data_IF_667303087063
#
_entry.id   IF_667303087063
#
_cell.length_a   1.000
_cell.length_b   1.000
_cell.length_c   1.000
_cell.angle_alpha   90.00
_cell.angle_beta   90.00
_cell.angle_gamma   90.00
#
_symmetry.space_group_name_H-M   'P 1'
#
loop_
_entity.id
_entity.type
_entity.pdbx_description
1 polymer ?
#
# COMPACT_ATOMS: atom_id res chain seq x y z
N UNK A 1 -68.17 79.21 -18.53
CA UNK A 1 -69.07 78.20 -17.59
C UNK A 1 -69.55 77.00 -18.07
N UNK A 2 -68.30 75.95 -17.76
CA UNK A 2 -67.38 75.77 -17.21
C UNK A 2 -66.35 74.03 -17.61
N UNK A 3 -66.07 73.99 -17.96
CA UNK A 3 -65.01 72.27 -18.52
C UNK A 3 -64.74 71.92 -17.71
N UNK A 4 -65.41 70.63 -17.15
CA UNK A 4 -65.04 69.49 -15.97
C UNK A 4 -63.84 69.21 -16.38
N UNK A 5 -63.14 68.86 -15.26
CA UNK A 5 -61.52 68.32 -15.32
C UNK A 5 -61.41 67.08 -15.47
N UNK A 6 -60.70 66.23 -16.68
CA UNK A 6 -60.62 64.62 -16.78
C UNK A 6 -60.06 64.37 -15.72
N UNK A 7 -60.25 62.98 -14.78
CA UNK A 7 -59.31 62.48 -13.92
C UNK A 7 -58.50 61.82 -14.17
N UNK A 8 -57.11 61.80 -14.02
CA UNK A 8 -56.43 60.66 -14.24
C UNK A 8 -56.23 59.24 -14.32
N UNK A 9 -56.65 58.43 -14.70
CA UNK A 9 -56.23 57.15 -14.87
C UNK A 9 -55.37 56.41 -13.41
N UNK A 10 -55.17 56.29 -12.11
CA UNK A 10 -54.12 55.51 -11.75
C UNK A 10 -54.06 54.18 -12.11
N UNK A 11 -53.42 53.99 -13.07
CA UNK A 11 -53.20 52.74 -13.31
C UNK A 11 -51.20 52.11 -13.78
N UNK A 12 -50.52 53.90 -13.22
CA UNK A 12 -49.06 53.66 -13.61
C UNK A 12 -48.18 52.78 -12.03
N UNK A 13 -49.05 52.60 -11.46
CA UNK A 13 -47.79 52.98 -9.88
C UNK A 13 -47.64 51.37 -8.87
N UNK A 14 -48.18 50.44 -9.53
CA UNK A 14 -47.93 48.83 -9.35
C UNK A 14 -46.69 48.17 -9.55
N UNK A 15 -46.34 48.34 -10.95
CA UNK A 15 -45.08 48.15 -11.90
C UNK A 15 -43.56 48.04 -11.35
N UNK A 16 -43.59 49.23 -10.18
CA UNK A 16 -42.08 49.38 -9.76
C UNK A 16 -42.04 49.22 -8.09
N UNK A 17 -42.78 48.77 -7.83
CA UNK A 17 -42.88 48.29 -6.10
C UNK A 17 -42.61 46.63 -6.23
N UNK A 18 -43.10 46.19 -7.25
CA UNK A 18 -42.61 44.28 -6.97
C UNK A 18 -41.27 44.19 -7.51
N UNK A 19 -40.44 45.16 -8.40
CA UNK A 19 -39.02 44.85 -8.79
C UNK A 19 -37.70 45.04 -8.05
N UNK A 20 -38.16 45.97 -6.48
CA UNK A 20 -36.95 46.07 -5.79
C UNK A 20 -36.57 44.70 -4.82
N UNK A 21 -37.58 44.02 -4.47
CA UNK A 21 -37.36 42.64 -3.91
C UNK A 21 -36.57 41.49 -4.92
N UNK A 22 -37.07 41.39 -5.87
CA UNK A 22 -36.45 40.93 -6.99
C UNK A 22 -35.19 40.88 -6.93
N UNK A 23 -34.54 42.25 -7.34
CA UNK A 23 -33.15 42.94 -7.77
C UNK A 23 -32.29 42.17 -6.36
N UNK A 24 -32.83 42.57 -4.83
CA UNK A 24 -32.12 41.84 -3.84
C UNK A 24 -31.93 40.42 -3.75
N UNK A 25 -33.20 39.68 -4.05
CA UNK A 25 -33.36 38.19 -3.98
C UNK A 25 -31.87 37.59 -4.82
N UNK A 26 -32.24 38.18 -6.04
CA UNK A 26 -31.15 37.74 -6.98
C UNK A 26 -29.55 38.35 -6.73
N UNK A 27 -29.38 39.35 -5.85
CA UNK A 27 -28.31 39.93 -5.35
C UNK A 27 -27.40 39.39 -4.63
N UNK A 28 -28.56 38.65 -3.35
CA UNK A 28 -27.91 37.43 -2.48
C UNK A 28 -27.75 36.47 -3.06
N UNK A 29 -28.69 35.91 -3.82
CA UNK A 29 -28.59 34.35 -4.47
C UNK A 29 -27.52 34.41 -4.96
N UNK A 30 -26.55 35.71 -5.99
CA UNK A 30 -25.87 35.74 -6.63
C UNK A 30 -24.52 35.70 -5.34
N UNK A 31 -24.64 36.54 -4.55
CA UNK A 31 -23.66 36.68 -3.49
C UNK A 31 -23.09 35.01 -3.09
N UNK A 32 -24.46 34.50 -2.37
CA UNK A 32 -24.48 33.23 -1.98
C UNK A 32 -23.57 31.91 -3.12
N UNK A 33 -24.13 32.46 -4.07
CA UNK A 33 -23.58 31.25 -5.55
C UNK A 33 -21.95 31.50 -5.66
N UNK A 34 -21.34 32.98 -5.46
CA UNK A 34 -20.33 32.75 -5.51
C UNK A 34 -19.56 32.64 -4.11
N UNK A 35 -20.20 32.25 -2.58
CA UNK A 35 -19.70 32.05 -1.49
C UNK A 35 -19.59 30.33 -1.73
N UNK A 36 -20.29 29.36 -2.22
CA UNK A 36 -20.35 28.43 -2.57
C UNK A 36 -19.60 27.96 -3.43
N UNK A 37 -19.08 28.80 -4.86
CA UNK A 37 -18.50 28.19 -5.73
C UNK A 37 -16.78 28.27 -4.93
N UNK A 38 -16.26 29.67 -3.95
CA UNK A 38 -15.29 29.77 -3.84
C UNK A 38 -14.86 29.03 -3.03
N UNK A 39 -15.63 28.11 -2.09
CA UNK A 39 -15.75 27.15 -0.75
C UNK A 39 -15.53 26.06 -1.77
N UNK A 40 -16.25 25.75 -2.76
CA UNK A 40 -15.75 24.66 -3.77
C UNK A 40 -14.71 24.24 -4.26
N UNK A 41 -14.11 25.33 -5.02
CA UNK A 41 -12.79 26.13 -5.63
C UNK A 41 -11.82 25.61 -4.22
N UNK A 42 -11.37 25.78 -3.18
CA UNK A 42 -10.75 25.70 -2.33
C UNK A 42 -10.53 24.26 -1.37
N UNK A 43 -11.76 23.54 -1.64
CA UNK A 43 -11.97 22.25 -1.63
C UNK A 43 -11.29 21.27 -2.53
N UNK A 44 -11.36 21.78 -3.96
CA UNK A 44 -10.45 21.69 -4.95
C UNK A 44 -8.62 21.93 -5.39
N UNK A 45 -8.73 22.50 -4.58
CA UNK A 45 -7.09 23.26 -4.01
C UNK A 45 -6.22 22.47 -2.78
N UNK A 46 -7.27 21.99 -1.80
CA UNK A 46 -6.65 21.67 -1.12
C UNK A 46 -6.76 20.05 -1.47
N UNK A 47 -7.72 19.30 -1.85
CA UNK A 47 -7.48 18.20 -2.43
C UNK A 47 -6.43 17.96 -3.55
N UNK A 48 -5.63 18.98 -4.05
CA UNK A 48 -4.58 18.88 -5.05
C UNK A 48 -3.28 18.86 -4.23
N UNK A 49 -3.75 19.65 -3.37
CA UNK A 49 -2.69 19.89 -1.82
C UNK A 49 -1.90 18.00 -1.44
N UNK A 50 -2.78 17.90 -1.06
CA UNK A 50 -2.96 16.46 -0.45
C UNK A 50 -2.45 15.31 -1.56
N UNK A 51 -3.43 15.04 -2.66
CA UNK A 51 -3.11 14.53 -4.18
C UNK A 51 -1.33 14.74 -4.02
N UNK A 52 -0.44 15.96 -4.32
CA UNK A 52 0.80 15.92 -4.56
C UNK A 52 1.20 15.22 -3.33
N UNK A 53 1.32 15.67 -2.00
CA UNK A 53 2.11 15.31 -1.18
C UNK A 53 2.07 13.60 -1.06
N UNK A 54 0.79 13.07 -1.47
CA UNK A 54 1.01 11.25 -1.43
C UNK A 54 1.89 11.03 -2.75
N UNK A 55 1.69 12.08 -3.56
CA UNK A 55 2.56 11.61 -5.15
C UNK A 55 3.99 11.49 -4.60
N UNK A 56 4.83 12.62 -4.37
CA UNK A 56 6.02 13.24 -3.95
C UNK A 56 6.46 11.66 -3.01
N UNK A 57 6.24 11.23 -2.06
CA UNK A 57 6.10 9.84 -1.64
C UNK A 57 6.33 8.73 -2.19
N UNK A 58 5.32 8.04 -3.55
CA UNK A 58 5.11 7.30 -4.35
C UNK A 58 6.74 7.28 -5.20
N UNK A 59 6.96 9.08 -6.15
CA UNK A 59 7.99 9.08 -6.68
C UNK A 59 9.30 8.76 -6.00
N UNK A 60 9.36 9.16 -4.55
CA UNK A 60 10.93 8.69 -3.86
C UNK A 60 10.81 7.33 -3.30
N UNK A 61 9.54 6.34 -3.12
CA UNK A 61 9.78 5.01 -3.13
C UNK A 61 9.94 3.98 -3.92
N UNK A 62 9.64 4.86 -5.16
CA UNK A 62 9.48 4.05 -6.69
C UNK A 62 10.83 4.25 -6.85
N UNK A 63 11.61 5.20 -6.79
CA UNK A 63 13.31 5.28 -7.51
C UNK A 63 14.18 4.99 -6.54
N UNK A 64 13.64 4.61 -5.03
CA UNK A 64 14.87 4.46 -4.53
C UNK A 64 14.70 2.58 -4.51
N UNK A 65 13.35 2.01 -4.63
CA UNK A 65 13.34 0.98 -4.61
C UNK A 65 14.12 0.21 -5.81
N UNK A 66 14.32 1.10 -6.91
CA UNK A 66 15.07 0.58 -7.47
C UNK A 66 16.54 0.80 -7.06
N UNK A 67 17.13 1.67 -6.48
CA UNK A 67 18.59 1.53 -6.18
C UNK A 67 18.68 0.26 -5.03
N UNK A 68 17.63 0.73 -3.92
CA UNK A 68 17.69 -0.77 -3.06
C UNK A 68 18.02 -2.24 -4.11
N UNK A 69 17.36 -2.60 -5.12
CA UNK A 69 17.64 -3.99 -5.83
C UNK A 69 19.37 -3.75 -6.07
N UNK A 70 19.74 -2.76 -6.30
CA UNK A 70 21.17 -2.83 -7.32
C UNK A 70 22.24 -2.08 -6.16
N UNK A 71 21.59 -2.27 -4.61
CA UNK A 71 22.34 -2.05 -3.51
C UNK A 71 22.48 -3.22 -2.23
N UNK A 72 22.17 -4.36 -2.76
CA UNK A 72 22.25 -5.40 -1.49
C UNK A 72 23.22 -5.41 -0.75
N UNK A 73 24.38 -4.57 -0.21
CA UNK A 73 25.66 -4.32 0.45
C UNK A 73 25.39 -3.23 1.14
N UNK A 74 24.68 -2.33 0.88
CA UNK A 74 24.81 -0.85 1.62
C UNK A 74 23.48 -0.36 2.34
N UNK A 75 23.17 -0.46 3.65
CA UNK A 75 22.32 0.40 4.03
C UNK A 75 21.64 1.51 3.61
N UNK A 76 20.69 2.04 3.03
CA UNK A 76 19.79 3.08 2.12
C UNK A 76 19.75 3.75 3.32
N UNK A 77 20.45 5.12 3.46
CA UNK A 77 20.14 6.14 4.27
C UNK A 77 19.46 7.59 4.17
N UNK A 78 18.87 7.12 2.77
CA UNK A 78 18.41 8.17 1.47
C UNK A 78 16.83 8.29 1.84
N UNK A 79 16.05 7.37 2.22
CA UNK A 79 14.47 8.17 2.73
C UNK A 79 14.54 8.39 4.34
N UNK A 80 14.41 9.72 4.39
CA UNK A 80 14.07 10.32 6.04
C UNK A 80 12.25 9.79 6.23
N UNK A 81 12.04 8.78 6.52
CA UNK A 81 10.79 8.19 6.59
C UNK A 81 10.33 9.05 7.43
N UNK A 82 10.66 9.61 8.67
CA UNK A 82 10.30 11.51 9.37
C UNK A 82 9.67 12.06 8.28
N UNK A 83 10.05 12.57 7.31
CA UNK A 83 9.32 13.49 6.13
C UNK A 83 8.08 12.37 5.54
N UNK A 84 8.32 10.72 5.19
CA UNK A 84 7.17 10.38 4.88
C UNK A 84 6.08 10.19 5.78
N UNK A 85 6.11 10.03 6.95
CA UNK A 85 4.94 10.10 7.90
C UNK A 85 4.02 11.52 8.09
N UNK A 86 4.95 12.35 8.09
CA UNK A 86 4.50 13.45 8.62
C UNK A 86 3.81 14.39 7.10
N UNK A 87 4.44 13.79 6.00
CA UNK A 87 3.80 14.23 4.38
C UNK A 87 2.45 13.62 4.93
N UNK A 88 2.48 12.39 4.77
CA UNK A 88 0.73 11.60 5.13
C UNK A 88 0.04 12.36 5.70
N UNK A 89 0.18 13.04 7.35
CA UNK A 89 -0.65 13.34 7.65
C UNK A 89 -0.64 14.31 7.89
N UNK A 90 0.28 15.47 6.93
CA UNK A 90 -0.30 16.78 6.40
C UNK A 90 -1.14 16.33 4.76
N UNK A 91 -1.65 15.52 3.92
CA UNK A 91 -1.95 14.91 3.47
C UNK A 91 -3.29 15.23 3.86
N UNK A 92 -3.60 14.01 4.73
CA UNK A 92 -4.87 13.74 5.81
C UNK A 92 -5.10 14.67 5.91
N UNK A 93 -4.52 15.89 6.73
CA UNK A 93 -4.75 17.67 6.86
C UNK A 93 -5.70 18.24 5.70
N UNK A 94 -5.18 17.80 4.75
CA UNK A 94 -5.16 18.91 3.63
C UNK A 94 -6.45 17.95 2.76
N UNK A 95 -7.13 17.26 3.07
CA UNK A 95 -8.21 16.31 2.82
C UNK A 95 -9.33 16.66 3.49
N UNK A 96 -9.02 16.65 4.88
CA UNK A 96 -9.70 16.84 5.80
C UNK A 96 -10.40 18.33 5.68
N UNK A 97 -9.62 19.08 5.16
CA UNK A 97 -9.98 20.73 4.84
C UNK A 97 -11.00 20.65 3.65
N UNK A 98 -10.50 19.47 2.72
CA UNK A 98 -11.38 20.29 1.87
C UNK A 98 -12.82 19.52 2.03
N UNK A 99 -12.84 18.23 2.64
CA UNK A 99 -14.51 17.87 3.68
C UNK A 99 -14.77 19.21 4.19
N UNK A 100 -14.10 19.72 4.87
CA UNK A 100 -14.78 20.81 5.64
C UNK A 100 -15.66 21.83 4.89
N UNK A 101 -14.79 21.99 3.65
CA UNK A 101 -15.21 23.17 2.71
C UNK A 101 -16.41 22.74 2.10
N UNK A 102 -16.80 21.30 1.67
CA UNK A 102 -17.87 21.00 1.13
C UNK A 102 -18.79 20.50 2.02
N UNK A 103 -18.38 20.39 3.48
CA UNK A 103 -20.24 20.24 4.20
C UNK A 103 -20.76 21.41 4.92
N UNK A 104 -19.82 22.70 4.43
CA UNK A 104 -19.47 23.65 4.70
C UNK A 104 -21.58 24.35 4.53
N UNK A 105 -22.23 24.87 5.59
CA UNK A 105 -23.86 25.44 5.60
C UNK A 105 -23.85 26.30 4.14
N UNK A 106 -23.14 26.85 3.92
CA UNK A 106 -23.13 27.69 2.48
C UNK A 106 -23.40 26.65 1.09
N UNK A 107 -22.66 26.00 0.86
CA UNK A 107 -22.53 24.42 0.34
C UNK A 107 -23.93 23.07 0.17
N UNK A 108 -23.93 23.40 1.41
CA UNK A 108 -25.38 22.15 1.50
C UNK A 108 -26.91 22.47 0.79
N UNK A 109 -27.21 23.61 0.77
CA UNK A 109 -28.04 23.29 -0.55
C UNK A 109 -27.66 23.15 -1.73
N UNK A 110 -26.51 23.05 -2.65
CA UNK A 110 -25.92 22.74 -3.45
C UNK A 110 -26.75 21.09 -3.69
N UNK A 111 -26.95 20.09 -2.57
CA UNK A 111 -26.34 19.04 -1.85
C UNK A 111 -27.99 18.35 -2.48
N UNK A 112 -28.91 19.82 -2.31
CA UNK A 112 -30.46 18.87 -3.08
C UNK A 112 -30.51 18.90 -4.23
N UNK A 113 -29.93 19.42 -4.95
CA UNK A 113 -30.11 19.01 -6.45
C UNK A 113 -29.50 17.94 -6.96
N UNK A 114 -29.89 17.68 -7.70
CA UNK A 114 -29.74 15.58 -8.45
C UNK A 114 -29.01 15.73 -9.34
N UNK A 115 -28.32 16.51 -10.23
CA UNK A 115 -27.12 16.37 -10.96
C UNK A 115 -25.93 16.81 -9.87
N UNK A 116 -26.20 18.18 -9.34
CA UNK A 116 -24.82 18.75 -8.41
C UNK A 116 -24.64 18.23 -7.45
N UNK A 117 -25.48 18.08 -6.57
CA UNK A 117 -25.37 17.41 -5.50
C UNK A 117 -24.60 15.73 -5.03
N UNK A 118 -25.01 14.89 -6.28
CA UNK A 118 -24.35 13.90 -6.46
C UNK A 118 -22.61 14.13 -6.81
N UNK A 119 -22.30 15.09 -7.31
CA UNK A 119 -20.81 15.06 -7.16
C UNK A 119 -20.51 15.72 -6.16
N UNK A 120 -20.96 16.47 -5.71
CA UNK A 120 -20.36 16.76 -4.61
C UNK A 120 -20.39 16.07 -3.73
N UNK A 121 -21.13 15.08 -3.23
CA UNK A 121 -21.39 14.04 -1.97
C UNK A 121 -20.01 13.29 -2.79
N UNK A 122 -20.23 12.91 -4.10
CA UNK A 122 -18.78 11.79 -4.54
C UNK A 122 -17.69 12.41 -4.00
N UNK A 123 -17.04 13.92 -4.49
CA UNK A 123 -16.17 14.44 -4.00
C UNK A 123 -15.85 14.65 -2.20
N UNK A 124 -17.20 14.80 -1.73
CA UNK A 124 -17.18 14.82 0.08
C UNK A 124 -16.51 13.45 0.13
N UNK A 125 -17.06 12.38 -0.33
CA UNK A 125 -16.92 11.20 0.50
C UNK A 125 -15.44 10.33 -0.08
N UNK A 126 -15.27 11.06 -1.21
CA UNK A 126 -13.51 10.76 -1.74
C UNK A 126 -12.57 11.89 -1.25
N UNK A 127 -12.80 13.08 -0.21
CA UNK A 127 -12.04 13.72 0.56
C UNK A 127 -12.03 12.85 1.75
N UNK A 128 -13.09 12.85 2.61
CA UNK A 128 -13.24 12.11 3.39
C UNK A 128 -12.61 10.46 3.90
N UNK A 129 -12.44 9.64 2.49
CA UNK A 129 -11.78 8.46 2.41
C UNK A 129 -10.06 8.74 2.12
N UNK A 130 -10.08 9.72 1.41
CA UNK A 130 -8.29 9.89 1.03
C UNK A 130 -7.95 10.74 2.78
N UNK A 131 -8.65 11.49 3.04
CA UNK A 131 -7.93 12.27 4.29
C UNK A 131 -7.65 10.75 6.22
N UNK A 132 -8.99 9.77 5.56
CA UNK A 132 -8.25 8.64 6.47
C UNK A 132 -7.69 7.80 6.00
N UNK A 133 -7.80 7.36 4.85
CA UNK A 133 -6.31 6.86 4.28
C UNK A 133 -4.93 7.20 4.22
N UNK A 134 -4.69 8.64 4.30
CA UNK A 134 -3.42 9.38 4.49
C UNK A 134 -2.75 9.20 5.70
N UNK A 135 -4.19 9.63 6.68
CA UNK A 135 -3.70 9.78 8.06
C UNK A 135 -3.40 8.08 8.95
N UNK A 136 -4.40 7.04 8.80
CA UNK A 136 -4.06 5.92 8.99
C UNK A 136 -2.22 5.39 8.35
N UNK A 137 -2.05 5.61 6.86
CA UNK A 137 -1.32 5.64 6.69
C UNK A 137 0.19 6.22 7.49
N UNK A 138 -0.25 7.04 7.81
CA UNK A 138 0.92 8.18 8.57
C UNK A 138 1.05 7.88 9.65
N UNK A 139 -0.04 7.36 10.70
CA UNK A 139 0.40 6.89 11.57
C UNK A 139 1.11 5.54 11.81
N UNK A 140 0.42 4.67 11.05
CA UNK A 140 1.06 3.38 10.88
C UNK A 140 2.70 3.73 10.35
N UNK A 141 2.99 4.25 9.68
CA UNK A 141 4.63 5.03 9.23
C UNK A 141 5.32 5.23 10.42
N UNK A 142 4.54 6.06 10.86
CA UNK A 142 5.45 6.80 12.41
C UNK A 142 5.74 5.41 13.29
N UNK A 143 4.54 4.61 13.72
CA UNK A 143 4.89 3.40 14.58
C UNK A 143 5.32 2.44 13.95
N UNK A 144 5.76 2.26 12.74
CA UNK A 144 6.50 0.80 12.50
C UNK A 144 8.42 1.73 12.62
N UNK A 145 8.41 2.97 11.93
CA UNK A 145 9.43 4.00 12.60
C UNK A 145 10.42 3.44 14.12
N UNK A 146 8.99 3.61 15.44
CA UNK A 146 9.02 3.46 16.69
C UNK A 146 9.78 2.51 16.63
N UNK A 147 8.75 1.49 16.49
CA UNK A 147 9.15 -0.28 16.10
C UNK A 147 10.94 -0.12 15.86
N UNK A 148 11.20 0.56 14.62
CA UNK A 148 12.91 -0.08 14.17
C UNK A 148 13.94 0.84 15.01
N UNK A 149 13.54 2.05 15.75
CA UNK A 149 14.47 2.41 16.64
C UNK A 149 14.53 1.96 17.94
N UNK A 150 13.20 1.24 17.94
CA UNK A 150 13.47 0.36 19.31
C UNK A 150 14.64 -0.62 19.34
N UNK A 151 14.66 -1.10 20.56
CA UNK A 151 15.90 -2.49 20.95
C UNK A 151 15.57 -3.34 19.75
N UNK A 152 16.73 -3.88 19.06
CA UNK A 152 17.21 -5.05 18.30
C UNK A 152 17.92 -5.67 18.76
N UNK A 153 18.45 -5.13 20.04
CA UNK A 153 20.22 -6.07 20.65
C UNK A 153 19.74 -7.49 20.63
N UNK A 154 18.80 -7.94 21.40
CA UNK A 154 17.96 -9.40 21.77
C UNK A 154 17.34 -9.78 20.66
N UNK A 155 17.54 -11.43 20.41
CA UNK A 155 16.63 -12.33 19.59
C UNK A 155 14.76 -12.12 20.29
N UNK A 156 14.85 -11.84 21.48
CA UNK A 156 13.53 -11.74 22.00
C UNK A 156 13.22 -10.09 21.40
N UNK A 157 13.48 -9.22 21.38
CA UNK A 157 13.53 -7.73 20.87
C UNK A 157 13.42 -7.88 19.48
N UNK A 158 13.93 -8.46 18.80
CA UNK A 158 14.05 -8.60 17.49
C UNK A 158 12.69 -8.97 16.68
N UNK A 159 12.30 -10.39 17.82
CA UNK A 159 10.64 -10.69 17.50
C UNK A 159 10.14 -10.14 17.50
N UNK A 160 9.60 -9.69 18.78
CA UNK A 160 8.91 -8.59 19.83
C UNK A 160 8.59 -7.38 18.24
N UNK A 161 9.89 -6.85 17.83
CA UNK A 161 9.46 -5.83 16.94
C UNK A 161 8.99 -6.58 15.49
N UNK A 162 9.14 -7.59 14.81
CA UNK A 162 8.45 -8.37 13.74
C UNK A 162 6.96 -8.60 14.01
N UNK A 163 6.80 -8.89 15.37
CA UNK A 163 5.26 -9.27 15.89
C UNK A 163 4.42 -7.60 16.40
N UNK A 164 5.20 -6.71 16.62
CA UNK A 164 4.61 -5.15 16.93
C UNK A 164 4.21 -4.76 15.34
N UNK A 165 5.25 -4.66 14.30
CA UNK A 165 4.77 -4.48 12.29
C UNK A 165 4.06 -5.55 12.36
N UNK A 166 4.13 -6.26 12.57
CA UNK A 166 3.03 -6.73 11.88
C UNK A 166 1.49 -6.73 12.35
N UNK A 167 1.16 -6.15 13.52
CA UNK A 167 0.31 -5.85 14.10
C UNK A 167 -0.56 -4.17 13.45
N UNK A 168 0.89 -3.42 13.42
CA UNK A 168 0.14 -2.22 12.71
C UNK A 168 -0.16 -2.89 11.16
N UNK A 169 0.44 -3.47 10.51
CA UNK A 169 0.01 -3.55 9.37
C UNK A 169 -1.43 -4.20 9.04
N UNK A 170 -1.53 -5.04 10.28
CA UNK A 170 -2.84 -5.74 10.12
C UNK A 170 -4.04 -4.84 10.83
N UNK A 171 -3.92 -3.60 11.37
CA UNK A 171 -4.56 -2.45 11.76
C UNK A 171 -5.14 -1.56 10.68
N UNK A 172 -3.93 -1.22 10.18
CA UNK A 172 -4.03 -0.61 9.07
C UNK A 172 -4.70 -1.21 7.81
N UNK A 173 -4.66 -2.58 7.60
CA UNK A 173 -5.27 -2.91 6.44
C UNK A 173 -6.85 -3.31 6.60
N UNK A 174 -7.23 -3.20 8.15
CA UNK A 174 -8.15 -3.13 9.13
C UNK A 174 -9.06 -2.09 8.62
N UNK A 175 -8.74 -0.67 8.84
CA UNK A 175 -9.05 0.43 8.44
C UNK A 175 -9.05 0.81 7.16
N UNK A 176 -8.31 0.23 6.12
CA UNK A 176 -8.54 0.78 4.66
C UNK A 176 -9.97 -0.13 4.29
N UNK A 177 -9.54 -1.26 4.86
CA UNK A 177 -10.61 -2.37 4.41
C UNK A 177 -12.41 -1.92 4.37
N UNK A 178 -12.79 -0.66 5.55
CA UNK A 178 -13.51 0.24 5.91
C UNK A 178 -13.66 1.41 4.96
N UNK A 179 -12.51 1.91 4.30
CA UNK A 179 -13.16 2.78 3.76
C UNK A 179 -14.27 2.84 2.28
N UNK A 180 -15.45 3.58 2.40
CA UNK A 180 -15.95 3.73 1.37
C UNK A 180 -15.65 4.86 0.35
N UNK A 181 -15.89 4.42 -0.74
CA UNK A 181 -15.55 5.14 -2.21
C UNK A 181 -16.69 6.41 -2.30
N UNK A 182 -17.84 6.26 -2.00
CA UNK A 182 -19.15 6.72 -2.41
C UNK A 182 -19.48 6.25 -3.61
N UNK A 183 -20.75 7.25 -4.12
CA UNK A 183 -21.37 6.81 -5.71
C UNK A 183 -20.12 7.01 -6.65
N UNK A 184 -20.62 5.43 -7.63
CA UNK A 184 -19.49 5.70 -8.90
C UNK A 184 -20.87 5.95 -10.21
N UNK A 185 -21.63 5.76 -10.27
CA UNK A 185 -22.75 6.42 -11.33
C UNK A 185 -22.92 7.68 -11.56
N UNK A 186 -22.99 7.74 -12.85
CA UNK A 186 -23.42 9.00 -13.46
C UNK A 186 -22.71 10.20 -12.97
N UNK A 187 -21.16 10.36 -12.93
CA UNK A 187 -20.14 11.16 -11.99
C UNK A 187 -20.05 12.05 -13.42
N UNK A 188 -19.35 13.35 -13.62
CA UNK A 188 -18.56 14.31 -14.26
C UNK A 188 -17.57 13.96 -15.00
N UNK A 189 -17.06 13.84 -16.08
CA UNK A 189 -15.52 12.97 -16.34
C UNK A 189 -14.63 13.61 -15.54
N UNK A 190 -14.39 14.54 -14.64
CA UNK A 190 -13.41 15.02 -13.91
C UNK A 190 -13.52 14.20 -12.71
N UNK A 191 -14.48 14.06 -12.06
CA UNK A 191 -14.86 13.56 -10.98
C UNK A 191 -14.72 12.26 -10.74
N UNK A 192 -15.49 11.58 -11.83
CA UNK A 192 -15.78 10.14 -12.38
C UNK A 192 -14.06 9.50 -12.26
N UNK A 193 -13.07 10.37 -13.32
CA UNK A 193 -11.75 9.77 -13.36
C UNK A 193 -10.99 10.17 -12.07
N UNK A 194 -11.52 10.64 -10.98
CA UNK A 194 -10.75 11.40 -9.50
C UNK A 194 -11.07 9.81 -9.10
N UNK A 195 -12.36 9.43 -8.85
CA UNK A 195 -12.96 8.43 -8.31
C UNK A 195 -12.26 6.96 -8.58
N UNK A 196 -12.36 6.64 -10.05
CA UNK A 196 -11.64 5.60 -10.53
C UNK A 196 -9.80 5.46 -10.42
N UNK A 197 -9.45 6.67 -9.80
CA UNK A 197 -8.07 6.76 -9.58
C UNK A 197 -7.61 6.20 -8.70
N UNK A 198 -8.62 7.08 -7.69
CA UNK A 198 -8.32 6.58 -5.96
C UNK A 198 -8.68 5.08 -5.61
N UNK A 199 -10.19 4.53 -6.48
CA UNK A 199 -10.11 3.55 -6.66
C UNK A 199 -9.09 2.03 -6.69
N UNK A 200 -8.50 2.97 -7.84
CA UNK A 200 -7.08 1.75 -8.53
C UNK A 200 -6.04 2.10 -6.90
N UNK A 201 -5.72 3.22 -6.47
CA UNK A 201 -4.72 3.49 -5.41
C UNK A 201 -5.01 2.93 -4.78
N UNK A 202 -6.29 2.81 -3.92
CA UNK A 202 -6.78 2.31 -2.81
C UNK A 202 -6.61 0.56 -3.28
N UNK A 203 -6.76 0.16 -3.98
CA UNK A 203 -6.59 -1.17 -4.15
C UNK A 203 -5.36 -1.65 -4.30
N UNK A 204 -4.18 -0.81 -5.16
CA UNK A 204 -2.78 -1.13 -4.97
C UNK A 204 -2.54 -1.62 -3.79
N UNK A 205 -2.79 -0.56 -2.64
CA UNK A 205 -1.84 -0.24 -1.36
C UNK A 205 -2.91 -1.37 -0.47
N UNK A 206 -3.92 -1.92 -0.81
CA UNK A 206 -4.48 -3.06 -0.35
C UNK A 206 -3.51 -4.88 -0.50
N UNK A 207 -3.61 -4.61 -2.16
CA UNK A 207 -2.42 -5.35 -2.20
C UNK A 207 -1.40 -5.34 -1.71
N UNK A 208 -0.27 -4.40 -1.62
CA UNK A 208 0.41 -4.13 -1.26
C UNK A 208 0.77 -4.77 0.44
N UNK A 209 -0.23 -4.29 1.15
CA UNK A 209 -0.14 -4.60 2.46
C UNK A 209 -0.49 -6.06 3.03
N UNK A 210 -1.20 -7.00 1.60
CA UNK A 210 -1.95 -8.18 2.14
C UNK A 210 -0.48 -9.03 1.63
N UNK A 211 0.43 -8.15 0.90
CA UNK A 211 1.60 -9.28 0.60
C UNK A 211 2.74 -8.77 1.25
N UNK A 212 2.88 -7.52 1.99
CA UNK A 212 3.88 -7.36 3.05
C UNK A 212 3.48 -8.17 4.50
N UNK A 213 2.18 -7.75 4.87
CA UNK A 213 1.78 -8.76 6.23
C UNK A 213 2.31 -10.80 5.39
N UNK A 214 1.61 -10.93 5.02
CA UNK A 214 2.11 -11.94 3.71
C UNK A 214 3.42 -12.36 4.72
N UNK A 215 4.60 -11.68 4.05
CA UNK A 215 6.27 -11.91 4.11
C UNK A 215 6.25 -11.57 5.34
N UNK A 216 5.95 -10.77 6.38
CA UNK A 216 6.48 -10.55 7.88
C UNK A 216 6.04 -11.16 8.57
N UNK A 217 4.40 -12.54 8.19
CA UNK A 217 4.29 -13.21 9.26
C UNK A 217 5.09 -14.79 8.69
N UNK A 218 5.54 -15.09 7.50
CA UNK A 218 6.44 -16.00 6.94
C UNK A 218 7.50 -15.41 7.73
N UNK A 219 8.39 -14.41 8.06
CA UNK A 219 9.88 -14.29 8.08
C UNK A 219 9.56 -14.65 9.71
N UNK A 220 8.21 -13.77 10.37
CA UNK A 220 8.07 -14.02 12.17
C UNK A 220 8.07 -15.84 12.37
N UNK A 221 6.83 -16.95 11.29
CA UNK A 221 6.94 -17.88 11.64
C UNK A 221 8.59 -18.44 11.64
N UNK A 222 9.35 -18.62 10.28
CA UNK A 222 10.49 -18.84 10.31
C UNK A 222 11.36 -18.78 11.75
N UNK A 223 11.39 -17.43 11.99
CA UNK A 223 12.05 -16.58 13.03
C UNK A 223 12.10 -17.48 14.10
N UNK A 224 10.58 -18.06 14.61
CA UNK A 224 10.32 -18.17 15.80
C UNK A 224 10.46 -19.68 16.37
N UNK A 225 10.46 -20.63 15.28
CA UNK A 225 11.03 -21.87 15.51
C UNK A 225 10.27 -22.77 16.49
N UNK A 226 11.20 -23.98 17.19
CA UNK A 226 12.15 -24.51 16.97
C UNK A 226 11.97 -25.02 15.65
N UNK A 227 12.55 -25.09 14.22
CA UNK A 227 12.95 -25.75 13.23
C UNK A 227 14.28 -25.69 12.26
N UNK A 228 14.25 -26.96 12.22
CA UNK A 228 15.74 -26.80 11.45
C UNK A 228 15.65 -26.80 10.11
N UNK A 229 16.40 -26.04 9.08
CA UNK A 229 16.77 -26.04 7.81
C UNK A 229 17.56 -26.33 7.38
N UNK A 230 17.51 -27.48 6.10
CA UNK A 230 18.32 -27.79 5.33
C UNK A 230 19.62 -26.50 4.83
N UNK A 231 20.54 -26.14 5.35
CA UNK A 231 21.30 -25.22 4.63
C UNK A 231 22.43 -25.99 3.71
N UNK A 232 22.90 -25.32 2.29
CA UNK A 232 23.02 -25.44 1.43
C UNK A 232 24.05 -24.43 1.01
N UNK A 233 25.44 -24.62 1.11
CA UNK A 233 26.59 -23.46 0.75
C UNK A 233 27.46 -23.84 -0.54
N UNK A 234 26.77 -23.21 -1.59
CA UNK A 234 27.08 -22.61 -3.16
C UNK A 234 28.29 -22.22 -3.12
N UNK A 235 28.87 -22.48 -3.89
CA UNK A 235 30.08 -21.91 -4.83
C UNK A 235 29.85 -20.76 -6.20
N UNK A 236 29.40 -19.76 -6.14
CA UNK A 236 29.35 -19.44 -7.54
C UNK A 236 30.69 -19.11 -8.33
N UNK A 237 31.95 -19.96 -8.23
CA UNK A 237 32.65 -19.33 -9.28
C UNK A 237 32.23 -20.70 -10.14
N UNK A 238 31.63 -21.70 -10.54
CA UNK A 238 30.93 -22.50 -11.62
C UNK A 238 29.73 -21.65 -11.92
N UNK A 239 29.52 -21.85 -13.41
CA UNK A 239 28.41 -21.34 -13.95
C UNK A 239 27.35 -22.49 -14.15
N UNK A 240 26.62 -22.45 -12.98
CA UNK A 240 25.47 -23.48 -12.65
C UNK A 240 23.96 -22.61 -12.77
N UNK A 241 23.05 -23.06 -13.21
CA UNK A 241 21.90 -22.15 -12.89
C UNK A 241 21.58 -21.41 -11.79
N UNK A 242 22.19 -19.95 -11.99
CA UNK A 242 22.21 -19.07 -11.11
C UNK A 242 22.89 -19.45 -9.56
N UNK A 243 22.60 -20.24 -8.63
CA UNK A 243 23.06 -20.40 -7.51
C UNK A 243 24.93 -21.12 -7.20
N UNK A 244 25.03 -21.75 -8.31
CA UNK A 244 26.41 -22.68 -8.40
C UNK A 244 26.62 -23.56 -7.89
N UNK A 245 27.45 -24.45 -7.76
CA UNK A 245 27.49 -25.66 -7.07
C UNK A 245 27.41 -25.81 -5.70
N UNK A 246 26.57 -26.77 -5.21
CA UNK A 246 26.39 -26.81 -3.74
C UNK A 246 27.63 -28.18 -3.46
N UNK A 247 28.61 -27.48 -2.66
CA UNK A 247 29.61 -28.25 -2.08
C UNK A 247 29.53 -28.33 -0.29
N UNK A 248 28.86 -27.92 0.18
CA UNK A 248 28.57 -27.90 1.83
C UNK A 248 27.18 -27.59 2.49
N UNK A 249 26.54 -29.10 3.04
CA UNK A 249 25.42 -29.13 3.44
C UNK A 249 25.63 -29.27 5.17
N UNK A 250 24.26 -28.97 5.84
CA UNK A 250 24.01 -28.68 7.12
C UNK A 250 22.53 -28.57 7.51
N UNK A 251 22.47 -28.02 8.56
CA UNK A 251 21.08 -27.55 9.54
C UNK A 251 21.19 -26.03 9.88
N UNK A 252 20.53 -25.26 9.25
CA UNK A 252 19.95 -23.87 9.92
C UNK A 252 19.17 -24.27 11.11
N UNK A 253 19.74 -24.14 12.20
CA UNK A 253 18.40 -23.83 13.76
C UNK A 253 18.21 -22.92 14.01
N UNK A 254 16.63 -22.91 14.32
CA UNK A 254 16.35 -21.49 14.44
C UNK A 254 15.37 -21.21 15.27
N UNK A 255 15.32 -21.04 16.30
CA UNK A 255 14.57 -21.29 17.81
C UNK A 255 14.53 -19.84 18.32
N UNK A 256 13.21 -19.04 18.97
CA UNK A 256 13.34 -17.82 19.19
C UNK A 256 14.17 -16.41 18.70
N UNK A 257 14.04 -16.49 17.73
CA UNK A 257 14.72 -15.42 16.86
C UNK A 257 16.33 -15.41 16.66
N UNK A 258 16.99 -16.71 17.65
CA UNK A 258 18.04 -17.43 17.68
C UNK A 258 18.22 -17.94 16.49
N UNK A 259 19.46 -18.04 15.78
CA UNK A 259 20.62 -19.03 14.35
C UNK A 259 21.36 -19.84 14.69
N UNK A 260 21.42 -20.93 15.25
CA UNK A 260 22.68 -21.89 15.02
C UNK A 260 22.52 -22.66 14.04
N UNK A 261 24.11 -22.90 13.58
CA UNK A 261 24.33 -23.75 12.85
C UNK A 261 25.16 -25.02 12.77
N UNK A 262 24.55 -26.27 12.54
CA UNK A 262 25.70 -27.83 12.54
C UNK A 262 26.60 -26.99 12.20
N UNK A 263 27.54 -28.23 12.10
CA UNK A 263 28.72 -28.29 11.39
C UNK A 263 28.45 -28.61 9.61
N UNK A 264 28.91 -27.82 9.13
CA UNK A 264 28.64 -27.78 7.62
C UNK A 264 29.22 -29.27 6.89
N UNK A 265 29.05 -30.31 6.27
CA UNK A 265 30.09 -31.30 5.51
C UNK A 265 30.37 -31.03 4.30
N UNK A 266 31.31 -31.56 4.06
CA UNK A 266 31.70 -31.33 2.33
C UNK A 266 30.80 -32.53 1.64
N UNK A 267 29.68 -31.62 0.35
CA UNK A 267 28.75 -32.75 -0.37
C UNK A 267 29.75 -34.20 -0.89
N UNK A 268 30.68 -33.74 -1.43
CA UNK A 268 31.22 -34.57 -1.80
C UNK A 268 31.76 -35.69 -1.09
N UNK A 269 31.69 -35.76 0.11
CA UNK A 269 31.58 -37.13 0.70
C UNK A 269 30.24 -37.52 1.51
N UNK A 270 29.40 -37.30 1.02
CA UNK A 270 27.19 -37.35 1.23
C UNK A 270 26.85 -37.87 0.14
N UNK A 271 27.67 -38.02 -0.58
CA UNK A 271 27.28 -39.13 -1.87
C UNK A 271 26.20 -40.11 -1.57
N UNK A 272 24.56 -39.93 -2.15
CA UNK A 272 24.08 -41.44 -1.85
C UNK A 272 24.49 -42.69 -2.21
N UNK A 273 24.05 -43.69 -2.39
CA UNK A 273 24.97 -44.99 -2.93
C UNK A 273 23.52 -45.32 -4.00
N UNK A 274 22.49 -44.70 -4.17
CA UNK A 274 21.23 -44.59 -5.10
C UNK A 274 20.80 -43.42 -5.16
N UNK A 275 20.48 -42.90 -6.20
CA UNK A 275 19.51 -41.53 -6.50
C UNK A 275 17.80 -41.47 -5.44
N UNK A 276 17.53 -40.73 -4.59
CA UNK A 276 16.36 -40.50 -4.12
C UNK A 276 14.75 -40.82 -4.91
N UNK A 277 13.93 -40.99 -4.19
CA UNK A 277 12.29 -41.38 -4.83
C UNK A 277 11.85 -39.76 -5.59
N UNK A 278 12.20 -39.29 -4.81
CA UNK A 278 11.38 -37.40 -4.49
C UNK A 278 12.88 -36.84 -5.39
N UNK A 279 12.77 -37.00 -6.48
CA UNK A 279 13.19 -36.00 -7.77
C UNK A 279 11.84 -36.02 -8.23
N UNK A 280 12.06 -34.79 -8.77
CA UNK A 280 11.06 -34.18 -10.12
C UNK A 280 11.00 -34.70 -11.85
N UNK A 281 9.95 -35.54 -12.15
CA UNK A 281 9.88 -36.17 -13.30
C UNK A 281 10.57 -35.39 -14.20
N UNK A 282 10.07 -33.93 -14.59
CA UNK A 282 10.76 -33.44 -15.42
C UNK A 282 12.23 -33.26 -15.16
N UNK A 283 12.86 -32.71 -14.13
CA UNK A 283 14.41 -32.65 -14.05
C UNK A 283 14.57 -34.14 -14.06
N UNK A 284 14.88 -35.23 -13.91
CA UNK A 284 14.96 -36.73 -14.21
C UNK A 284 15.10 -36.69 -16.00
N UNK A 285 13.57 -36.64 -16.87
CA UNK A 285 13.94 -36.38 -17.88
C UNK A 285 15.30 -35.56 -18.65
N UNK A 286 15.09 -34.52 -18.46
CA UNK A 286 16.49 -33.71 -18.28
C UNK A 286 17.73 -33.49 -17.48
N UNK A 287 17.74 -33.93 -16.64
CA UNK A 287 19.32 -34.51 -16.36
C UNK A 287 19.36 -35.43 -15.08
N UNK A 288 18.48 -36.72 -16.30
CA UNK A 288 18.96 -37.89 -14.85
C UNK A 288 19.88 -38.49 -15.01
N UNK A 289 21.06 -38.44 -16.79
CA UNK A 289 22.05 -38.88 -16.68
C UNK A 289 23.16 -37.74 -14.97
N UNK A 290 22.99 -36.87 -14.51
CA UNK A 290 23.46 -35.98 -13.75
C UNK A 290 23.83 -36.55 -12.46
N UNK A 291 22.28 -37.91 -12.25
CA UNK A 291 22.27 -38.22 -11.08
C UNK A 291 21.42 -37.15 -10.03
N UNK A 292 21.02 -36.22 -10.08
CA UNK A 292 20.56 -35.03 -9.40
C UNK A 292 20.23 -35.18 -7.66
N UNK A 293 19.49 -36.61 -7.55
CA UNK A 293 18.86 -37.34 -6.11
C UNK A 293 19.86 -38.06 -5.67
N UNK A 294 21.15 -37.62 -6.04
CA UNK A 294 22.49 -38.69 -5.48
C UNK A 294 23.45 -37.98 -5.20
N UNK A 295 23.47 -37.02 -6.64
CA UNK A 295 24.70 -35.84 -6.25
C UNK A 295 24.60 -34.76 -5.78
N UNK A 296 24.96 -34.73 -4.67
CA UNK A 296 24.56 -32.98 -3.85
C UNK A 296 24.91 -31.66 -5.08
N UNK A 297 26.16 -32.30 -6.37
CA UNK A 297 26.58 -30.97 -6.81
C UNK A 297 25.92 -30.88 -8.32
N UNK A 298 24.87 -31.44 -8.14
CA UNK A 298 23.77 -31.72 -9.56
C UNK A 298 22.44 -31.58 -8.80
N UNK A 299 22.38 -31.56 -7.95
CA UNK A 299 20.92 -31.15 -6.81
C UNK A 299 20.14 -29.69 -8.23
N UNK A 300 21.52 -28.24 -8.42
CA UNK A 300 21.04 -27.21 -8.85
C UNK A 300 20.63 -27.45 -10.17
N UNK A 301 20.55 -28.08 -10.97
CA UNK A 301 20.32 -28.28 -12.12
C UNK A 301 19.25 -27.59 -12.71
N UNK A 302 17.84 -27.45 -11.91
CA UNK A 302 16.98 -27.03 -12.12
C UNK A 302 17.05 -25.92 -10.71
N UNK A 303 17.40 -24.49 -11.39
CA UNK A 303 16.81 -23.08 -10.19
C UNK A 303 15.66 -22.41 -10.02
N UNK A 304 14.36 -24.12 -10.43
CA UNK A 304 12.96 -23.90 -9.47
C UNK A 304 13.34 -24.57 -7.93
N UNK A 305 13.47 -24.04 -7.21
CA UNK A 305 13.51 -24.73 -5.96
C UNK A 305 12.61 -25.59 -5.04
N UNK A 306 11.27 -25.52 -5.68
CA UNK A 306 10.05 -25.79 -5.44
C UNK A 306 9.93 -27.27 -5.62
N UNK A 307 10.76 -27.95 -6.95
CA UNK A 307 11.01 -28.90 -7.43
C UNK A 307 12.49 -29.21 -6.63
N UNK A 308 13.18 -29.04 -6.16
CA UNK A 308 14.66 -29.64 -6.06
C UNK A 308 14.55 -29.47 -4.51
N UNK A 309 14.25 -29.03 -3.38
CA UNK A 309 13.90 -28.54 -2.12
C UNK A 309 13.26 -30.44 -2.10
N UNK A 310 12.22 -30.71 -2.22
CA UNK A 310 11.92 -31.93 -1.68
C UNK A 310 13.09 -33.01 -1.87
N UNK A 311 14.07 -33.15 -3.27
CA UNK A 311 14.52 -34.20 -3.20
C UNK A 311 15.82 -33.84 -2.36
N UNK A 312 16.41 -32.30 -2.24
CA UNK A 312 17.18 -32.04 -1.25
C UNK A 312 17.06 -32.70 0.49
N UNK A 313 15.80 -32.51 0.90
CA UNK A 313 15.67 -32.97 2.06
C UNK A 313 15.54 -34.64 2.10
N UNK A 314 15.19 -35.40 0.91
CA UNK A 314 15.26 -36.82 0.73
C UNK A 314 16.57 -37.05 0.98
N UNK A 315 17.77 -36.29 0.10
CA UNK A 315 18.76 -36.80 0.46
C UNK A 315 19.56 -36.41 1.47
N UNK A 316 19.35 -35.50 2.10
CA UNK A 316 19.92 -35.35 3.50
C UNK A 316 19.23 -36.54 4.49
N UNK A 317 17.99 -36.78 4.48
CA UNK A 317 17.63 -37.83 5.23
C UNK A 317 18.45 -39.34 4.69
N UNK A 318 18.44 -39.55 3.53
CA UNK A 318 19.46 -40.85 3.11
C UNK A 318 20.78 -40.79 3.57
N UNK A 319 21.15 -39.65 3.77
CA UNK A 319 22.58 -39.39 4.49
C UNK A 319 23.16 -39.64 5.95
N UNK A 320 21.85 -38.86 6.39
CA UNK A 320 21.93 -38.53 7.96
C UNK A 320 21.03 -39.57 8.19
N UNK A 321 20.02 -39.59 8.08
CA UNK A 321 18.90 -40.75 9.06
C UNK A 321 17.84 -39.46 9.73
N UNK A 322 18.32 -38.24 9.41
CA UNK A 322 17.57 -36.88 9.97
C UNK A 322 16.32 -36.40 9.04
#
# INVERSE_FOLDING_TARGET
>A
MDPRPDEPREQGRMARMIRRPLFWVGAVAGVWLLAATALVAMAGLDARAGMQATQSIRSVASEDLGQLLDTVGGTSDDVDEEDAAQQLLQAGEDFARAHDHLDNPIVAPLGLLPFIGRQLDAVDTLAVAAAHTATSAGEAVAEMREILEGPTETSSSRLDAIERTRAVLRELGAELEEVDLGPGEALVGPVADARARFEREHADVMETLSSTETTVTGVLEFMSGPTDYLLLASNNAEMRAGAGMYLQAGLLEVEDGTFGASRLGATQDMVLPASVEQVDPDVLALWGELEPGREWRNLNMSADFSRTAPTAAAMWQGVTGE
#
